data_IF_307097648664
#
_entry.id   IF_307097648664
#
_cell.length_a   1.000
_cell.length_b   1.000
_cell.length_c   1.000
_cell.angle_alpha   90.00
_cell.angle_beta   90.00
_cell.angle_gamma   90.00
#
_symmetry.space_group_name_H-M   'P 1'
#
loop_
_entity.id
_entity.type
_entity.pdbx_description
1 polymer ?
#
# COMPACT_ATOMS: atom_id res chain seq x y z
N UNK A 1 25.61 32.37 -9.02
CA UNK A 1 25.89 30.72 -8.27
C UNK A 1 25.03 30.29 -7.14
N UNK A 2 24.95 31.75 -5.93
CA UNK A 2 24.47 30.70 -4.68
C UNK A 2 23.13 30.51 -5.29
N UNK A 3 22.49 31.35 -5.88
CA UNK A 3 20.97 31.38 -6.38
C UNK A 3 20.81 29.96 -6.98
N UNK A 4 21.20 29.58 -7.81
CA UNK A 4 21.65 28.36 -8.88
C UNK A 4 21.75 27.34 -7.63
N UNK A 5 22.61 27.09 -6.81
CA UNK A 5 22.98 26.13 -5.79
C UNK A 5 21.50 26.34 -5.15
N UNK A 6 20.55 27.60 -4.65
CA UNK A 6 19.56 27.22 -3.88
C UNK A 6 18.42 26.61 -4.57
N UNK A 7 17.88 27.25 -6.26
CA UNK A 7 17.19 26.79 -6.97
C UNK A 7 17.75 24.87 -6.86
N UNK A 8 18.10 24.83 -6.75
CA UNK A 8 18.66 22.90 -7.50
C UNK A 8 18.12 22.63 -6.01
N UNK A 9 18.72 22.96 -4.99
CA UNK A 9 18.39 22.75 -3.52
C UNK A 9 16.33 22.48 -3.58
N UNK A 10 15.70 23.35 -4.01
CA UNK A 10 14.33 23.32 -3.94
C UNK A 10 13.83 22.32 -4.53
N UNK A 11 14.25 22.37 -6.05
CA UNK A 11 13.97 20.85 -7.11
C UNK A 11 14.55 19.56 -6.50
N UNK A 12 14.91 19.43 -5.65
CA UNK A 12 15.42 18.32 -4.98
C UNK A 12 14.31 18.30 -4.28
N UNK A 13 14.30 18.76 -3.21
CA UNK A 13 13.44 19.18 -2.32
C UNK A 13 11.92 18.67 -2.97
N UNK A 14 11.33 19.02 -4.39
CA UNK A 14 9.95 18.71 -4.80
C UNK A 14 10.50 17.43 -5.44
N UNK A 15 11.22 17.25 -5.81
CA UNK A 15 11.14 15.74 -6.50
C UNK A 15 11.62 14.50 -5.39
N UNK A 16 12.25 14.62 -4.41
CA UNK A 16 11.63 14.22 -3.35
C UNK A 16 10.04 13.88 -2.60
N UNK A 17 9.21 14.83 -2.65
CA UNK A 17 7.91 14.90 -2.44
C UNK A 17 7.01 14.28 -3.08
N UNK A 18 7.74 14.50 -4.22
CA UNK A 18 7.11 13.79 -5.29
C UNK A 18 7.09 12.34 -5.39
N UNK A 19 8.46 11.98 -5.30
CA UNK A 19 8.66 10.71 -5.17
C UNK A 19 7.54 9.99 -4.18
N UNK A 20 8.05 10.63 -3.13
CA UNK A 20 7.21 9.74 -1.80
C UNK A 20 5.55 10.04 -1.80
N UNK A 21 4.89 10.73 -2.53
CA UNK A 21 3.66 10.58 -2.81
C UNK A 21 3.56 9.63 -4.08
N UNK A 22 4.04 9.18 -4.80
CA UNK A 22 4.34 8.15 -5.75
C UNK A 22 4.15 7.10 -5.57
N UNK A 23 5.59 7.10 -4.29
CA UNK A 23 5.31 5.57 -3.98
C UNK A 23 4.31 5.24 -2.43
N UNK A 24 3.47 6.27 -2.11
CA UNK A 24 2.02 5.80 -1.27
C UNK A 24 1.50 5.93 -2.45
N UNK A 25 0.95 6.00 -3.25
CA UNK A 25 0.19 5.45 -4.11
C UNK A 25 0.50 4.14 -4.53
N UNK A 26 1.72 3.61 -5.19
CA UNK A 26 2.11 2.64 -5.44
C UNK A 26 1.78 1.46 -4.45
N UNK A 27 2.05 1.74 -3.15
CA UNK A 27 2.17 0.99 -1.71
C UNK A 27 0.48 0.82 -1.45
N UNK A 28 -0.75 1.65 -1.72
CA UNK A 28 -2.05 1.42 -1.83
C UNK A 28 -2.39 0.69 -3.38
N UNK A 29 -2.13 1.07 -4.07
CA UNK A 29 -2.17 -0.07 -5.18
C UNK A 29 -1.83 -1.50 -4.97
N UNK A 30 -0.64 -1.77 -4.49
CA UNK A 30 0.06 -3.19 -4.50
C UNK A 30 -0.97 -3.80 -3.38
N UNK A 31 -1.77 -3.00 -2.20
CA UNK A 31 -2.24 -3.24 -1.44
C UNK A 31 -3.60 -4.10 -1.93
N UNK A 32 -4.30 -3.24 -2.52
CA UNK A 32 -5.34 -3.03 -2.66
C UNK A 32 -5.69 -4.39 -4.17
N UNK A 33 -4.66 -4.80 -4.63
CA UNK A 33 -4.56 -5.78 -5.36
C UNK A 33 -4.26 -6.94 -4.78
N UNK A 34 -3.13 -7.02 -4.31
CA UNK A 34 -3.07 -8.00 -2.83
C UNK A 34 -4.16 -8.67 -2.13
N UNK A 35 -5.11 -7.78 -2.11
CA UNK A 35 -6.16 -7.86 -0.72
C UNK A 35 -7.38 -8.41 -1.68
N UNK A 36 -7.55 -7.61 -3.14
CA UNK A 36 -8.76 -8.24 -4.42
C UNK A 36 -8.16 -9.49 -4.72
N UNK A 37 -7.01 -10.10 -4.61
CA UNK A 37 -6.75 -11.63 -5.08
C UNK A 37 -7.37 -12.66 -3.84
N UNK A 38 -6.93 -12.14 -2.52
CA UNK A 38 -7.15 -12.81 -1.22
C UNK A 38 -8.95 -12.83 -1.40
N UNK A 39 -9.28 -11.83 -1.51
CA UNK A 39 -11.14 -11.35 -1.28
C UNK A 39 -11.51 -12.66 -2.09
N UNK A 40 -11.48 -12.37 -3.68
CA UNK A 40 -11.63 -13.54 -4.37
C UNK A 40 -11.17 -14.97 -4.43
N UNK A 41 -10.13 -15.10 -4.17
CA UNK A 41 -9.95 -16.65 -3.97
C UNK A 41 -10.78 -17.32 -2.99
N UNK A 42 -10.68 -16.47 -1.70
CA UNK A 42 -11.32 -16.66 -0.44
C UNK A 42 -12.95 -16.75 -1.05
N UNK A 43 -13.70 -15.82 -1.29
CA UNK A 43 -15.10 -15.77 -2.50
C UNK A 43 -15.43 -17.88 -2.90
N UNK A 44 -14.52 -17.70 -3.78
CA UNK A 44 -14.28 -18.96 -4.98
C UNK A 44 -14.17 -20.48 -3.85
N UNK A 45 -13.38 -20.48 -3.07
CA UNK A 45 -13.30 -21.60 -2.37
C UNK A 45 -14.32 -21.43 -0.92
N UNK A 46 -15.03 -20.54 -0.58
CA UNK A 46 -16.31 -20.73 0.22
C UNK A 46 -17.50 -21.11 -0.58
N UNK A 47 -17.36 -20.52 -1.94
CA UNK A 47 -18.54 -21.02 -3.32
C UNK A 47 -18.50 -22.46 -3.27
N UNK A 48 -17.39 -23.27 -2.92
CA UNK A 48 -17.29 -24.34 -3.22
C UNK A 48 -16.90 -25.95 -2.16
N UNK A 49 -17.12 -24.95 -0.85
CA UNK A 49 -17.52 -25.84 0.00
C UNK A 49 -17.89 -25.17 1.01
N UNK A 50 -19.34 -24.88 1.16
CA UNK A 50 -19.92 -24.04 1.90
C UNK A 50 -20.27 -23.77 3.42
N UNK A 51 -19.43 -25.10 3.51
CA UNK A 51 -19.48 -25.58 5.17
C UNK A 51 -18.14 -24.99 5.81
N UNK A 52 -17.41 -24.47 4.81
CA UNK A 52 -15.98 -24.17 5.58
C UNK A 52 -15.58 -22.83 5.18
N UNK A 53 -16.72 -21.43 5.03
CA UNK A 53 -17.04 -20.54 4.50
C UNK A 53 -16.72 -19.85 5.53
N UNK A 54 -16.77 -20.12 6.40
CA UNK A 54 -16.88 -19.36 7.70
C UNK A 54 -15.01 -19.04 8.05
N UNK A 55 -14.58 -20.24 7.23
CA UNK A 55 -13.11 -20.48 7.74
C UNK A 55 -12.21 -19.95 6.76
N UNK A 56 -12.46 -19.99 5.33
CA UNK A 56 -12.27 -19.03 4.52
C UNK A 56 -12.41 -17.41 4.64
N UNK A 57 -12.96 -16.71 4.98
CA UNK A 57 -13.12 -16.13 5.69
C UNK A 57 -12.68 -15.66 6.52
N UNK A 58 -12.47 -16.26 7.98
CA UNK A 58 -11.90 -15.95 8.94
C UNK A 58 -9.95 -15.26 8.45
N UNK A 59 -9.82 -16.31 7.44
CA UNK A 59 -8.38 -16.70 7.21
C UNK A 59 -8.41 -15.04 6.77
N UNK A 60 -9.06 -15.18 5.61
CA UNK A 60 -9.02 -13.67 4.44
C UNK A 60 -9.15 -12.08 5.19
N UNK A 61 -9.66 -12.44 6.11
CA UNK A 61 -9.48 -10.96 6.96
C UNK A 61 -8.18 -10.98 7.64
N UNK A 62 -7.43 -11.72 8.53
CA UNK A 62 -6.67 -11.90 8.98
C UNK A 62 -5.18 -11.89 8.37
N UNK A 63 -5.33 -12.38 6.85
CA UNK A 63 -4.40 -11.99 5.73
C UNK A 63 -4.74 -10.80 5.27
N UNK A 64 -5.80 -10.37 4.84
CA UNK A 64 -6.57 -8.75 4.61
C UNK A 64 -5.15 -7.52 5.21
N UNK A 65 -5.64 -7.63 6.49
CA UNK A 65 -5.12 -7.25 8.04
C UNK A 65 -4.05 -7.05 7.81
N UNK A 66 -2.79 -7.90 7.29
CA UNK A 66 -1.53 -8.02 7.54
C UNK A 66 -0.98 -7.31 6.59
N UNK A 67 -1.56 -7.41 5.47
CA UNK A 67 -1.61 -7.03 4.03
C UNK A 67 -1.52 -5.35 4.11
N UNK A 68 -2.69 -5.14 4.80
CA UNK A 68 -3.06 -3.51 5.03
C UNK A 68 -2.09 -2.70 6.09
N UNK A 69 -1.87 -3.68 6.90
CA UNK A 69 -0.78 -2.80 8.17
C UNK A 69 0.86 -2.79 7.24
N UNK A 70 1.08 -3.84 6.31
CA UNK A 70 2.66 -3.39 5.88
C UNK A 70 2.07 -2.19 4.64
N UNK A 71 1.15 -2.13 4.37
CA UNK A 71 0.99 -0.97 3.32
C UNK A 71 0.66 0.17 4.41
N UNK A 72 0.28 0.17 5.39
CA UNK A 72 -0.26 2.03 6.08
C UNK A 72 1.30 2.28 6.54
N UNK A 73 2.13 1.00 7.17
CA UNK A 73 4.05 1.21 7.41
C UNK A 73 4.54 1.86 6.01
N UNK A 74 4.09 1.58 5.13
CA UNK A 74 4.52 1.85 3.62
C UNK A 74 4.50 3.39 3.34
N UNK A 75 3.39 3.67 3.10
CA UNK A 75 2.90 4.58 3.58
C UNK A 75 3.29 5.62 4.52
N UNK A 76 3.27 5.16 5.65
CA UNK A 76 3.66 6.36 6.78
C UNK A 76 5.47 6.92 6.39
N UNK A 77 6.12 5.81 6.33
CA UNK A 77 7.20 6.32 5.82
C UNK A 77 7.50 7.07 4.23
N UNK A 78 6.88 6.90 3.62
CA UNK A 78 6.69 8.33 2.77
C UNK A 78 5.74 9.51 2.97
N UNK A 79 4.93 9.57 3.94
CA UNK A 79 4.73 10.37 4.77
C UNK A 79 5.98 11.34 5.32
N UNK A 80 6.37 10.44 6.12
CA UNK A 80 8.02 11.09 6.42
C UNK A 80 8.93 11.88 5.44
N UNK A 81 9.10 11.20 4.58
CA UNK A 81 9.28 11.87 3.02
C UNK A 81 9.04 13.18 2.61
N UNK A 82 7.88 13.26 3.26
CA UNK A 82 6.75 14.75 2.60
C UNK A 82 7.38 15.63 3.29
N UNK A 83 7.18 15.49 4.88
CA UNK A 83 7.50 16.11 5.90
C UNK A 83 8.72 16.90 6.00
#
# INVERSE_FOLDING_TARGET
MLLTLILQAVEGIALGKASAAIGAGIAAFAAAFGIGKIGKASLEAGSRQPEEAGHYRMTAIIIGALVEGACLFAILVCLLGIL
#
